data_IF_523452552809
#
_entry.id   IF_523452552809
#
_cell.length_a   1.000
_cell.length_b   1.000
_cell.length_c   1.000
_cell.angle_alpha   90.00
_cell.angle_beta   90.00
_cell.angle_gamma   90.00
#
_symmetry.space_group_name_H-M   'P 1'
#
loop_
_entity.id
_entity.type
_entity.pdbx_description
1 polymer ?
#
# COMPACT_ATOMS: atom_id res chain seq x y z
N UNK A 1 -12.47 23.73 9.43
CA UNK A 1 -13.43 23.24 8.04
C UNK A 1 -13.83 21.96 7.96
N UNK A 2 -14.78 21.15 8.02
CA UNK A 2 -15.83 20.05 8.11
C UNK A 2 -15.27 18.75 7.33
N UNK A 3 -14.33 19.33 6.03
CA UNK A 3 -13.88 17.96 5.66
C UNK A 3 -12.12 17.81 5.56
N UNK A 4 -11.61 18.65 6.50
CA UNK A 4 -10.41 18.83 6.60
C UNK A 4 -9.96 17.32 7.51
N UNK A 5 -10.51 16.71 8.68
CA UNK A 5 -10.22 15.62 8.81
C UNK A 5 -10.17 14.51 8.01
N UNK A 6 -11.44 14.69 7.19
CA UNK A 6 -11.89 13.56 6.46
C UNK A 6 -10.52 13.73 5.46
N UNK A 7 -10.06 14.74 4.92
CA UNK A 7 -9.07 14.89 3.46
C UNK A 7 -7.69 14.25 4.36
N UNK A 8 -7.62 14.49 5.06
CA UNK A 8 -6.14 14.22 6.37
C UNK A 8 -6.36 12.79 6.21
N UNK A 9 -7.21 12.21 6.33
CA UNK A 9 -7.42 10.79 7.18
C UNK A 9 -7.41 9.94 5.42
N UNK A 10 -7.89 10.48 4.65
CA UNK A 10 -7.53 9.96 2.86
C UNK A 10 -6.32 10.11 2.51
N UNK A 11 -5.81 11.14 2.62
CA UNK A 11 -4.59 11.49 2.34
C UNK A 11 -3.34 10.53 2.90
N UNK A 12 -3.56 10.16 4.32
CA UNK A 12 -2.61 9.02 5.01
C UNK A 12 -2.97 7.83 3.67
N UNK A 13 -4.08 7.03 3.89
CA UNK A 13 -3.97 6.00 2.89
C UNK A 13 -3.90 5.99 1.51
N UNK A 14 -3.52 7.60 0.74
CA UNK A 14 -2.92 7.83 -0.18
C UNK A 14 -1.26 7.85 -0.36
N UNK A 15 -0.65 8.44 0.72
CA UNK A 15 0.34 8.50 0.75
C UNK A 15 0.91 6.36 1.26
N UNK A 16 0.72 5.65 1.30
CA UNK A 16 0.69 4.67 2.09
C UNK A 16 0.52 3.72 0.25
N UNK A 17 -0.49 4.03 0.01
CA UNK A 17 -0.59 3.56 -1.75
C UNK A 17 0.53 3.97 -2.55
N UNK A 18 0.95 5.22 -2.52
CA UNK A 18 2.04 5.84 -2.95
C UNK A 18 3.29 5.11 -2.88
N UNK A 19 3.33 4.61 -1.87
CA UNK A 19 4.36 3.57 -1.28
C UNK A 19 4.74 2.52 -1.82
N UNK A 20 3.62 1.77 -1.78
CA UNK A 20 3.72 0.72 -2.63
C UNK A 20 4.09 0.84 -4.19
N UNK A 21 3.33 1.72 -4.81
CA UNK A 21 3.45 1.72 -5.48
C UNK A 21 4.98 1.92 -6.44
N UNK A 22 5.82 2.92 -5.50
CA UNK A 22 6.93 3.70 -5.89
C UNK A 22 7.99 2.03 -5.75
N UNK A 23 7.62 1.24 -4.50
CA UNK A 23 8.60 0.29 -4.00
C UNK A 23 8.22 -0.90 -5.06
N UNK A 24 6.91 -1.34 -5.47
CA UNK A 24 7.10 -2.49 -6.06
C UNK A 24 7.22 -1.92 -7.75
N UNK A 25 7.18 -1.02 -8.48
CA UNK A 25 7.66 -0.88 -9.39
C UNK A 25 9.43 -0.82 -9.53
N UNK A 26 10.43 -0.40 -8.25
CA UNK A 26 11.33 -0.73 -7.82
C UNK A 26 11.59 -1.41 -8.06
N UNK A 27 11.22 -2.56 -7.50
CA UNK A 27 11.42 -3.92 -7.51
C UNK A 27 11.02 -4.98 -8.35
N UNK A 28 9.86 -4.39 -9.04
CA UNK A 28 9.75 -5.10 -10.63
C UNK A 28 11.26 -4.60 -11.51
N UNK A 29 11.62 -3.35 -11.60
CA UNK A 29 12.59 -2.77 -12.49
C UNK A 29 14.13 -3.85 -12.27
N UNK A 30 14.34 -4.33 -10.92
CA UNK A 30 15.75 -4.86 -10.14
C UNK A 30 15.23 -6.59 -10.26
N UNK A 31 14.44 -6.86 -10.10
CA UNK A 31 14.01 -8.38 -10.15
C UNK A 31 14.36 -8.63 -11.53
N UNK A 32 14.94 -9.93 -11.39
CA UNK A 32 15.49 -10.59 -12.66
C UNK A 32 14.38 -11.51 -13.15
N UNK A 33 13.74 -12.30 -11.87
CA UNK A 33 12.77 -13.20 -12.24
C UNK A 33 11.29 -13.00 -12.76
N UNK A 34 10.82 -13.64 -13.51
CA UNK A 34 9.48 -12.86 -14.61
C UNK A 34 8.63 -13.01 -13.21
N UNK A 35 8.38 -14.19 -12.72
CA UNK A 35 7.35 -14.60 -11.67
C UNK A 35 7.06 -13.32 -10.46
N UNK A 36 8.01 -12.85 -10.21
CA UNK A 36 8.16 -11.81 -9.33
C UNK A 36 8.14 -10.41 -9.90
N UNK A 37 8.21 -10.21 -10.97
CA UNK A 37 7.96 -8.75 -11.71
C UNK A 37 6.15 -9.46 -12.14
N UNK A 38 5.76 -10.40 -12.40
CA UNK A 38 3.76 -10.48 -12.53
C UNK A 38 3.50 -10.28 -11.63
N UNK A 39 4.20 -10.83 -9.81
CA UNK A 39 3.49 -10.57 -8.75
C UNK A 39 3.54 -9.02 -8.27
N UNK A 40 4.77 -8.09 -8.55
CA UNK A 40 4.96 -6.59 -8.12
C UNK A 40 4.25 -6.12 -9.15
N UNK A 41 3.64 -6.36 -10.44
CA UNK A 41 2.69 -5.99 -11.19
C UNK A 41 1.48 -5.72 -10.69
N UNK A 42 1.28 -7.16 -10.44
CA UNK A 42 -0.37 -6.87 -9.82
C UNK A 42 0.04 -6.20 -8.57
N UNK A 43 0.35 -6.15 -7.30
CA UNK A 43 0.53 -5.31 -6.28
C UNK A 43 0.57 -4.24 -6.97
N UNK A 44 1.36 -3.15 -7.53
CA UNK A 44 1.31 -1.88 -8.03
C UNK A 44 -0.37 -1.52 -8.10
N UNK A 45 -1.03 -2.64 -9.21
CA UNK A 45 -2.47 -2.28 -9.73
C UNK A 45 -3.14 -2.03 -8.70
N UNK A 46 -3.04 -3.43 -7.45
CA UNK A 46 -3.96 -2.90 -6.47
C UNK A 46 -3.98 -0.90 -6.08
N UNK A 47 -2.73 -0.78 -5.60
CA UNK A 47 -2.79 0.36 -5.00
C UNK A 47 -2.73 1.91 -6.38
N UNK A 48 -2.58 1.29 -7.89
CA UNK A 48 -2.91 2.05 -8.83
C UNK A 48 -4.65 2.13 -8.68
N UNK A 49 -5.13 1.63 -8.35
CA UNK A 49 -6.75 1.76 -8.49
C UNK A 49 -7.43 1.99 -6.80
N UNK A 50 -6.64 2.16 -5.84
CA UNK A 50 -7.06 2.47 -4.85
C UNK A 50 -6.53 3.87 -4.36
N UNK A 51 -5.59 4.35 -5.46
CA UNK A 51 -5.14 6.02 -5.84
C UNK A 51 -5.88 6.93 -6.41
N UNK A 52 -6.51 5.59 -7.20
CA UNK A 52 -7.80 6.57 -7.98
C UNK A 52 -8.82 6.51 -7.51
N UNK A 53 -9.21 6.26 -6.83
CA UNK A 53 -10.30 5.88 -6.14
C UNK A 53 -9.93 7.03 -4.77
N UNK A 54 -9.16 7.14 -3.97
CA UNK A 54 -8.66 8.23 -2.70
C UNK A 54 -8.55 9.08 -3.35
N UNK A 55 -7.97 9.94 -4.78
CA UNK A 55 -7.82 10.70 -5.40
C UNK A 55 -8.81 11.57 -5.46
N UNK A 56 -9.92 10.88 -6.43
CA UNK A 56 -11.43 11.19 -6.95
C UNK A 56 -11.93 12.14 -5.54
N UNK A 57 -12.19 11.07 -4.41
CA UNK A 57 -12.93 11.55 -3.26
C UNK A 57 -12.07 12.67 -2.84
N UNK A 58 -10.34 13.20 -2.67
CA UNK A 58 -10.22 14.47 -2.09
C UNK A 58 -10.60 15.25 -2.91
N UNK A 59 -10.31 15.61 -3.98
CA UNK A 59 -11.04 16.24 -5.12
C UNK A 59 -12.51 16.77 -5.33
N UNK A 60 -13.07 15.58 -5.08
CA UNK A 60 -14.49 15.95 -4.66
C UNK A 60 -14.75 16.84 -3.46
N UNK A 61 -14.22 16.52 -2.14
CA UNK A 61 -14.53 17.31 -1.29
C UNK A 61 -13.72 18.42 -1.22
N UNK A 62 -12.94 19.30 -1.91
CA UNK A 62 -11.98 19.94 -2.39
C UNK A 62 -10.63 20.34 -1.78
N UNK A 63 -9.96 19.00 -1.05
CA UNK A 63 -8.83 18.89 -0.60
C UNK A 63 -7.71 18.69 -2.05
N UNK A 64 -6.57 18.39 -1.70
CA UNK A 64 -5.51 18.51 -2.40
C UNK A 64 -4.87 16.72 -1.89
N UNK A 65 -4.79 15.86 -3.01
CA UNK A 65 -4.48 14.67 -2.56
C UNK A 65 -2.83 14.53 -2.54
N UNK A 66 -2.28 13.77 -1.40
CA UNK A 66 -0.94 13.53 -1.04
C UNK A 66 -0.30 13.14 -2.41
N UNK A 67 0.94 14.07 -2.74
CA UNK A 67 1.79 13.44 -3.97
C UNK A 67 3.14 12.75 -2.89
N UNK A 68 3.10 12.82 -2.10
CA UNK A 68 4.45 12.19 -1.12
C UNK A 68 4.05 10.98 -0.86
N UNK A 69 5.64 9.85 -0.92
CA UNK A 69 5.68 8.79 0.01
C UNK A 69 6.07 9.44 1.42
N UNK A 70 5.64 7.89 2.19
CA UNK A 70 5.66 7.70 3.70
C UNK A 70 7.06 7.50 4.06
N UNK A 71 8.19 8.82 3.50
CA UNK A 71 9.85 8.24 3.56
C UNK A 71 10.24 8.80 4.94
N UNK A 72 9.44 7.93 6.15
CA UNK A 72 9.75 7.90 7.66
C UNK A 72 9.68 6.37 8.45
N UNK A 73 10.93 5.99 9.14
CA UNK A 73 10.62 5.03 10.23
C UNK A 73 10.68 3.94 8.74
N UNK A 74 9.18 3.24 9.52
CA UNK A 74 9.26 1.78 9.16
C UNK A 74 9.15 1.24 7.78
N UNK A 75 8.52 2.30 6.91
CA UNK A 75 8.31 2.36 5.69
C UNK A 75 9.45 2.05 4.83
N UNK A 76 10.30 3.09 4.85
CA UNK A 76 11.60 3.15 4.40
C UNK A 76 12.51 2.02 4.57
N UNK A 77 12.27 1.38 5.77
CA UNK A 77 13.44 0.32 6.34
C UNK A 77 12.90 -0.85 5.50
N UNK A 78 11.41 -1.09 5.48
CA UNK A 78 10.57 -2.38 4.65
C UNK A 78 11.49 -1.85 2.92
N UNK A 79 11.18 -0.82 2.74
CA UNK A 79 11.38 -1.28 1.29
C UNK A 79 13.05 -1.19 0.77
N UNK A 80 13.85 -0.64 1.86
CA UNK A 80 15.14 -1.04 2.00
C UNK A 80 15.69 -2.20 1.82
N UNK A 81 14.59 -3.03 3.12
CA UNK A 81 15.25 -4.41 2.88
C UNK A 81 14.72 -5.36 1.81
N UNK A 82 13.79 -4.92 1.31
CA UNK A 82 13.54 -5.37 0.26
C UNK A 82 14.70 -5.63 -1.27
N UNK A 83 14.85 -4.56 -1.03
CA UNK A 83 16.21 -4.08 -2.59
C UNK A 83 17.50 -4.84 -1.80
N UNK A 84 17.88 -4.77 -0.25
CA UNK A 84 19.02 -5.38 0.25
C UNK A 84 18.56 -6.94 -0.49
N UNK A 85 17.52 -7.93 -0.11
CA UNK A 85 16.84 -8.85 -0.16
C UNK A 85 16.98 -9.12 -1.89
N UNK A 86 16.89 -8.39 -2.97
CA UNK A 86 16.86 -8.39 -4.03
C UNK A 86 18.26 -8.31 -4.75
N UNK A 87 19.27 -7.72 -4.33
CA UNK A 87 20.55 -7.67 -4.54
C UNK A 87 21.02 -9.19 -4.04
N UNK A 88 20.63 -10.33 -3.34
CA UNK A 88 20.92 -11.50 -2.66
C UNK A 88 20.21 -12.40 -3.32
N UNK A 89 19.12 -12.07 -4.12
CA UNK A 89 18.46 -13.17 -4.88
C UNK A 89 17.83 -14.19 -4.41
N UNK A 90 17.74 -13.78 -3.03
CA UNK A 90 17.06 -15.03 -2.22
C UNK A 90 15.25 -14.45 -1.67
N UNK A 91 14.61 -15.42 -2.78
CA UNK A 91 13.54 -15.59 -2.89
C UNK A 91 12.40 -15.43 -1.74
N UNK A 92 12.76 -16.48 -0.78
CA UNK A 92 12.41 -16.27 0.34
C UNK A 92 12.25 -14.99 1.31
N UNK A 93 13.54 -14.58 1.27
CA UNK A 93 13.66 -13.26 1.67
C UNK A 93 13.17 -12.13 0.93
N UNK A 94 13.29 -12.03 0.08
CA UNK A 94 11.98 -11.18 -0.75
C UNK A 94 10.94 -11.28 -0.55
N UNK A 95 10.21 -12.31 -0.58
CA UNK A 95 9.05 -12.50 -0.12
C UNK A 95 8.46 -12.15 1.25
N UNK A 96 9.00 -12.69 2.49
CA UNK A 96 9.33 -12.04 3.72
C UNK A 96 9.02 -10.69 4.11
N UNK A 97 10.20 -9.93 2.84
CA UNK A 97 10.34 -8.48 3.13
C UNK A 97 8.78 -7.63 3.03
N UNK A 98 8.25 -8.70 1.58
CA UNK A 98 7.51 -7.84 0.66
C UNK A 98 6.12 -8.03 1.95
N UNK A 99 5.66 -9.28 2.72
CA UNK A 99 4.70 -9.93 3.70
C UNK A 99 4.62 -8.62 4.75
N UNK A 100 5.93 -8.33 5.41
CA UNK A 100 6.39 -7.10 6.21
C UNK A 100 5.71 -5.65 5.49
N UNK A 101 5.70 -5.46 4.43
CA UNK A 101 5.56 -4.48 4.11
C UNK A 101 3.91 -4.26 3.84
N UNK A 102 3.70 -5.24 3.27
CA UNK A 102 1.96 -5.78 3.24
C UNK A 102 1.16 -5.37 4.79
N UNK A 103 1.91 -6.10 5.98
CA UNK A 103 1.25 -5.90 6.95
C UNK A 103 1.45 -4.51 7.20
N UNK A 104 2.21 -3.86 7.14
CA UNK A 104 2.60 -2.33 6.89
C UNK A 104 1.49 -1.27 6.30
N UNK A 105 0.74 -2.15 5.11
CA UNK A 105 -0.31 -1.18 4.46
C UNK A 105 -2.25 -1.57 4.99
N UNK A 106 -1.68 -2.49 5.28
CA UNK A 106 -3.12 -3.26 6.43
C UNK A 106 -2.72 -2.11 7.65
N UNK A 107 -2.47 -1.87 8.54
CA UNK A 107 -1.98 -1.92 9.71
C UNK A 107 -2.44 -0.05 9.56
N UNK A 108 -2.02 0.51 7.96
CA UNK A 108 -2.02 2.31 7.92
C UNK A 108 -3.94 2.24 7.61
N UNK A 109 -4.51 0.92 6.76
CA UNK A 109 -6.20 1.04 6.97
C UNK A 109 -6.57 1.29 8.19
N UNK A 110 -6.13 -0.09 9.47
CA UNK A 110 -7.00 -0.39 10.48
C UNK A 110 -6.69 1.07 11.67
N UNK A 111 -5.53 1.93 10.96
CA UNK A 111 -5.38 2.84 11.96
C UNK A 111 -6.56 4.06 11.72
N UNK A 112 -6.73 4.35 10.54
CA UNK A 112 -8.16 5.00 9.65
C UNK A 112 -9.16 4.32 10.38
N UNK A 113 -9.70 3.67 9.99
CA UNK A 113 -10.96 2.46 10.88
C UNK A 113 -10.86 3.09 12.30
N UNK A 114 -9.70 2.84 13.09
CA UNK A 114 -9.81 2.91 14.65
C UNK A 114 -9.66 4.65 15.10
N UNK A 115 -9.30 5.54 14.32
CA UNK A 115 -9.27 6.80 14.51
C UNK A 115 -9.71 7.66 13.71
N UNK A 116 -10.82 7.57 12.63
CA UNK A 116 -11.14 8.16 11.92
C UNK A 116 -12.55 7.84 11.14
N UNK A 117 -12.95 6.89 11.90
CA UNK A 117 -14.30 6.19 11.61
C UNK A 117 -15.36 7.30 11.53
N UNK A 118 -15.31 8.61 12.61
CA UNK A 118 -15.75 9.66 12.92
C UNK A 118 -16.05 10.81 11.88
N UNK A 119 -14.91 10.32 11.04
CA UNK A 119 -14.89 11.79 10.20
C UNK A 119 -15.32 11.42 8.61
N UNK A 120 -15.39 9.95 8.78
CA UNK A 120 -16.05 9.42 6.96
C UNK A 120 -17.24 8.86 7.30
N UNK A 121 -17.99 9.01 6.06
CA UNK A 121 -19.39 8.72 5.64
C UNK A 121 -19.26 6.72 5.18
N UNK A 122 -20.58 6.85 5.08
CA UNK A 122 -20.70 5.20 4.60
C UNK A 122 -20.54 5.06 3.18
N UNK A 123 -19.97 5.75 2.34
CA UNK A 123 -19.90 5.79 1.07
C UNK A 123 -18.21 5.61 0.89
N UNK A 124 -17.72 6.54 1.96
CA UNK A 124 -16.37 6.58 2.32
C UNK A 124 -15.82 4.96 2.66
N UNK A 125 -16.32 4.68 3.77
CA UNK A 125 -16.05 3.96 5.07
C UNK A 125 -16.13 2.44 3.50
N UNK A 126 -17.09 2.36 3.19
CA UNK A 126 -17.41 1.26 2.26
C UNK A 126 -15.95 0.86 1.23
N UNK A 127 -15.62 2.12 0.57
CA UNK A 127 -14.58 2.59 -0.36
C UNK A 127 -13.28 1.81 0.58
N UNK A 128 -12.87 2.65 1.29
CA UNK A 128 -12.10 2.17 2.47
C UNK A 128 -11.75 0.27 2.47
N UNK A 129 -13.04 -0.06 3.34
CA UNK A 129 -13.09 -1.40 3.43
C UNK A 129 -12.71 -2.26 1.99
N UNK A 130 -13.41 -2.27 1.05
CA UNK A 130 -12.86 -2.83 -0.44
C UNK A 130 -11.74 -2.57 -0.73
N UNK A 131 -10.78 -2.04 -0.47
CA UNK A 131 -9.42 -1.11 -0.58
C UNK A 131 -8.65 -2.47 0.17
N UNK A 132 -8.89 -2.30 1.77
CA UNK A 132 -8.44 -3.39 2.46
C UNK A 132 -8.36 -4.55 2.35
N UNK A 133 -9.87 -5.26 1.50
CA UNK A 133 -9.86 -6.04 1.35
C UNK A 133 -9.19 -6.84 0.24
N UNK A 134 -8.98 -5.87 -0.61
CA UNK A 134 -7.85 -6.27 -2.03
C UNK A 134 -6.56 -6.04 -1.43
N UNK A 135 -6.39 -5.44 -0.70
CA UNK A 135 -4.85 -5.55 0.31
C UNK A 135 -4.28 -6.85 1.20
N UNK A 136 -4.93 -7.01 1.60
CA UNK A 136 -5.55 -8.12 2.00
C UNK A 136 -5.48 -9.54 1.27
N UNK A 137 -5.84 -9.41 0.76
CA UNK A 137 -5.75 -10.83 -0.74
C UNK A 137 -4.75 -10.38 -1.36
N UNK A 138 -3.94 -9.46 -1.43
CA UNK A 138 -2.57 -9.45 -1.99
C UNK A 138 -1.63 -9.95 -1.07
N UNK A 139 -1.87 -9.24 0.32
CA UNK A 139 -0.84 -10.09 1.39
C UNK A 139 -0.78 -11.60 1.69
N UNK A 140 -2.29 -11.93 1.45
CA UNK A 140 -2.47 -13.23 1.78
C UNK A 140 -1.71 -14.25 0.69
N UNK A 141 -1.50 -13.52 -0.74
CA UNK A 141 -0.97 -14.34 -2.04
C UNK A 141 0.96 -14.13 -1.86
N UNK A 142 1.47 -13.18 -1.07
CA UNK A 142 2.44 -13.15 -0.58
C UNK A 142 2.90 -14.36 -0.01
N UNK A 143 2.17 -14.07 1.07
CA UNK A 143 2.32 -14.91 2.34
C UNK A 143 2.29 -16.63 1.70
N UNK A 144 1.41 -17.29 1.15
CA UNK A 144 1.45 -18.18 0.51
C UNK A 144 2.80 -18.50 -0.45
N UNK A 145 3.19 -17.71 -1.24
CA UNK A 145 4.60 -17.79 -1.68
C UNK A 145 5.26 -17.92 -1.49
N UNK A 146 5.84 -17.41 0.00
CA UNK A 146 6.53 -16.88 0.96
C UNK A 146 7.00 -18.43 1.36
N UNK A 147 5.43 -19.09 1.88
CA UNK A 147 5.33 -20.62 2.44
C UNK A 147 5.64 -21.71 2.06
N UNK A 148 5.51 -21.36 0.42
CA UNK A 148 5.53 -22.18 -0.33
C UNK A 148 7.20 -22.52 -0.89
N UNK A 149 8.05 -21.67 -0.26
CA UNK A 149 9.71 -21.67 -0.93
C UNK A 149 10.15 -22.28 0.50
#
# INVERSE_FOLDING_TARGET
MENEKTIDALNELIEINNDRVEGYETASSETKSSDLKSLFSELTRTSQNNLSELRAEVNRLGGKPEEGTRVTGKFFRVWMDVKAALTGDDRGAILNSCEFGEDKALEAYEHVFENHTDQLNNEQLDMIRKQQTALRADHDRVKALRDAE
#
